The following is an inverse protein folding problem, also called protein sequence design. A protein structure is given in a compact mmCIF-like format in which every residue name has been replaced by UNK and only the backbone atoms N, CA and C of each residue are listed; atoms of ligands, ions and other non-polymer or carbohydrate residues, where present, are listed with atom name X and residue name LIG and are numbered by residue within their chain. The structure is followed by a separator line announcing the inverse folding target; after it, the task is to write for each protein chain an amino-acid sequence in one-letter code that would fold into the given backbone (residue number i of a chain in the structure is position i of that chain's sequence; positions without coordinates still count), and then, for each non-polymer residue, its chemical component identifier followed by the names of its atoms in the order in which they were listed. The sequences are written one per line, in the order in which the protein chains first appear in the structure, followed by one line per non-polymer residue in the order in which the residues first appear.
data_IF_467798184691
#
_entry.id   IF_467798184691
#
_cell.length_a   1.000
_cell.length_b   1.000
_cell.length_c   1.000
_cell.angle_alpha   90.00
_cell.angle_beta   90.00
_cell.angle_gamma   90.00
#
_symmetry.space_group_name_H-M   'P 1'
#
loop_
_entity.id
_entity.type
_entity.pdbx_description
1 polymer ?
#
# COMPACT_ATOMS: atom_id res chain seq x y z
N UNK A 1 -15.22 5.47 20.91
CA UNK A 1 -16.22 4.32 21.16
C UNK A 1 -15.72 3.82 19.29
N UNK A 2 -14.66 3.11 18.97
CA UNK A 2 -14.33 2.51 17.91
C UNK A 2 -15.25 1.24 17.79
N UNK A 3 -16.13 1.78 16.59
CA UNK A 3 -16.67 0.47 16.19
C UNK A 3 -16.30 -0.55 15.33
N UNK A 4 -15.86 -1.81 16.30
CA UNK A 4 -14.93 -3.13 15.78
C UNK A 4 -15.47 -3.40 14.05
N UNK A 5 -14.76 -2.88 13.62
CA UNK A 5 -14.92 -3.73 11.89
C UNK A 5 -14.92 -4.43 11.61
N UNK A 6 -15.75 -5.36 11.69
CA UNK A 6 -16.44 -6.72 11.32
C UNK A 6 -15.30 -6.94 10.13
N UNK A 7 -14.00 -7.57 10.04
CA UNK A 7 -13.42 -8.46 9.11
C UNK A 7 -14.40 -9.21 8.39
N UNK A 8 -14.77 -8.36 7.12
CA UNK A 8 -15.74 -9.10 6.31
C UNK A 8 -14.71 -10.36 5.60
N UNK A 9 -14.76 -11.53 6.10
CA UNK A 9 -14.33 -12.86 4.99
C UNK A 9 -13.99 -12.50 3.39
N UNK A 10 -13.40 -13.19 3.31
CA UNK A 10 -12.71 -12.51 1.32
C UNK A 10 -13.97 -13.02 0.49
N UNK A 11 -15.18 -13.06 0.67
CA UNK A 11 -16.16 -13.63 0.31
C UNK A 11 -16.99 -13.14 -0.91
N UNK A 12 -16.56 -12.15 -0.97
CA UNK A 12 -16.89 -11.78 -2.66
C UNK A 12 -16.34 -10.88 -3.60
N UNK A 13 -15.46 -11.79 -4.16
CA UNK A 13 -14.98 -11.59 -5.56
C UNK A 13 -16.38 -12.32 -6.89
N UNK A 14 -17.22 -10.73 -7.35
CA UNK A 14 -17.89 -11.22 -8.00
C UNK A 14 -17.66 -10.62 -9.23
N UNK A 15 -17.54 -11.81 -10.04
CA UNK A 15 -17.68 -11.36 -11.35
C UNK A 15 -18.91 -10.41 -12.19
N UNK A 16 -18.24 -9.16 -12.41
CA UNK A 16 -19.93 -8.58 -13.27
C UNK A 16 -19.86 -8.29 -14.59
N UNK A 17 -21.08 -9.64 -15.13
CA UNK A 17 -21.07 -9.36 -16.64
C UNK A 17 -21.39 -7.99 -16.90
N UNK A 18 -20.74 -7.41 -17.57
CA UNK A 18 -21.17 -5.98 -18.69
C UNK A 18 -21.38 -6.46 -19.89
N UNK A 19 -22.57 -6.86 -20.72
CA UNK A 19 -22.49 -7.42 -21.73
C UNK A 19 -21.27 -7.29 -22.92
N UNK A 20 -21.14 -8.13 -22.87
CA UNK A 20 -19.88 -8.65 -24.18
C UNK A 20 -17.98 -8.33 -23.89
N UNK A 21 -18.00 -7.26 -23.22
CA UNK A 21 -16.51 -6.98 -22.77
C UNK A 21 -16.22 -7.72 -21.30
N UNK A 22 -14.56 -7.42 -21.25
CA UNK A 22 -14.23 -8.81 -20.31
C UNK A 22 -14.56 -8.14 -19.07
N UNK A 23 -15.03 -9.74 -17.89
CA UNK A 23 -15.59 -9.67 -16.63
C UNK A 23 -14.86 -8.73 -16.06
N UNK A 24 -15.11 -7.69 -15.36
CA UNK A 24 -14.25 -6.95 -14.34
C UNK A 24 -14.87 -7.65 -12.83
N UNK A 25 -13.08 -8.08 -12.13
CA UNK A 25 -13.46 -8.72 -11.06
C UNK A 25 -13.50 -7.64 -10.12
N UNK A 26 -14.86 -7.35 -9.22
CA UNK A 26 -15.13 -6.52 -8.20
C UNK A 26 -15.28 -7.01 -6.82
N UNK A 27 -14.32 -6.32 -6.22
CA UNK A 27 -14.30 -7.47 -4.51
C UNK A 27 -15.28 -5.98 -3.61
N UNK A 28 -15.96 -6.36 -2.52
CA UNK A 28 -15.96 -5.01 -1.62
C UNK A 28 -15.36 -5.19 -0.43
N UNK A 29 -14.64 -4.06 0.27
CA UNK A 29 -14.07 -3.53 1.29
C UNK A 29 -13.18 -2.59 1.26
N UNK A 30 -12.30 -2.47 2.07
CA UNK A 30 -11.22 -1.38 2.05
C UNK A 30 -10.68 -1.50 0.72
N UNK A 31 -9.98 -0.35 -0.36
CA UNK A 31 -9.38 -0.41 -0.86
C UNK A 31 -8.51 -1.02 -1.69
N UNK A 32 -7.22 -0.98 -0.36
CA UNK A 32 -6.28 -1.53 -0.69
C UNK A 32 -6.65 -3.17 -0.50
N UNK A 33 -7.24 -3.38 0.39
CA UNK A 33 -7.55 -4.42 0.49
C UNK A 33 -7.86 -5.60 -0.59
N UNK A 34 -9.10 -4.77 -1.38
CA UNK A 34 -9.38 -5.30 -2.51
C UNK A 34 -8.58 -5.39 -3.97
N UNK A 35 -7.83 -4.29 -3.91
CA UNK A 35 -6.85 -4.29 -4.91
C UNK A 35 -6.03 -5.39 -4.74
N UNK A 36 -5.35 -6.04 -3.50
CA UNK A 36 -4.30 -6.71 -3.03
C UNK A 36 -5.38 -8.42 -3.55
N UNK A 37 -6.43 -8.57 -3.26
CA UNK A 37 -7.50 -9.48 -3.94
C UNK A 37 -7.44 -9.94 -5.49
N UNK A 38 -7.26 -8.59 -5.97
CA UNK A 38 -7.82 -8.59 -7.49
C UNK A 38 -6.51 -8.84 -8.06
N UNK A 39 -5.40 -8.45 -7.30
CA UNK A 39 -4.22 -8.29 -8.15
C UNK A 39 -3.72 -10.32 -7.75
N UNK A 40 -3.99 -10.65 -6.84
CA UNK A 40 -4.05 -12.13 -6.99
C UNK A 40 -5.02 -12.77 -7.65
N UNK A 41 -5.76 -12.51 -8.07
CA UNK A 41 -6.98 -13.49 -8.94
C UNK A 41 -6.17 -13.42 -10.39
N UNK A 42 -5.79 -11.74 -10.49
CA UNK A 42 -5.40 -12.10 -12.22
C UNK A 42 -4.19 -12.51 -12.32
N UNK A 43 -3.77 -12.61 -11.25
CA UNK A 43 -1.92 -13.61 -11.30
C UNK A 43 -2.36 -15.22 -10.78
N UNK A 44 -3.45 -15.50 -11.14
CA UNK A 44 -4.53 -16.80 -10.76
C UNK A 44 -4.58 -17.50 -9.58
N UNK A 45 -3.99 -17.09 -8.41
CA UNK A 45 -4.21 -17.35 -7.27
C UNK A 45 -5.57 -17.55 -6.95
N UNK A 46 -5.77 -18.68 -6.12
CA UNK A 46 -7.11 -18.76 -5.44
C UNK A 46 -6.87 -18.76 -4.06
N UNK A 47 -7.40 -17.51 -3.37
CA UNK A 47 -6.86 -17.10 -1.86
C UNK A 47 -7.27 -18.60 -0.93
N UNK A 48 -8.76 -19.22 -1.70
CA UNK A 48 -9.34 -20.02 -0.64
C UNK A 48 -9.36 -21.30 -1.06
N UNK A 49 -7.95 -21.79 -1.84
CA UNK A 49 -7.25 -23.10 -1.91
C UNK A 49 -6.10 -22.71 -0.99
N UNK A 50 -5.98 -21.91 -0.55
CA UNK A 50 -4.02 -21.82 -0.01
C UNK A 50 -3.93 -22.40 1.65
N UNK A 51 -4.62 -23.15 2.23
CA UNK A 51 -5.09 -24.21 3.23
C UNK A 51 -4.57 -22.83 4.34
N UNK A 52 -4.65 -21.74 4.69
CA UNK A 52 -4.69 -21.18 5.71
C UNK A 52 -5.94 -20.51 6.31
N UNK A 53 -5.81 -20.55 8.09
CA UNK A 53 -6.78 -19.80 8.64
C UNK A 53 -6.38 -19.16 9.47
N UNK A 54 -6.91 -17.52 9.32
CA UNK A 54 -6.58 -16.84 9.88
C UNK A 54 -6.74 -16.80 11.61
N UNK A 55 -5.75 -16.77 12.63
CA UNK A 55 -6.23 -16.78 14.10
C UNK A 55 -6.35 -15.98 14.88
N UNK A 56 -5.20 -14.82 14.39
CA UNK A 56 -4.91 -13.95 15.25
C UNK A 56 -5.46 -12.66 14.23
N UNK A 57 -4.93 -11.14 14.84
CA UNK A 57 -4.81 -9.77 13.80
C UNK A 57 -4.33 -8.58 14.93
N UNK A 58 -3.23 -7.98 14.44
CA UNK A 58 -3.32 -6.63 15.31
C UNK A 58 -3.45 -5.86 14.08
N UNK A 59 -4.65 -5.17 14.39
CA UNK A 59 -5.09 -4.35 13.37
C UNK A 59 -4.10 -3.29 12.60
N UNK A 60 -4.65 -2.54 11.93
CA UNK A 60 -3.62 -1.21 11.18
C UNK A 60 -3.49 -0.02 12.56
N UNK A 61 -2.52 0.35 12.63
CA UNK A 61 -2.85 1.39 13.23
C UNK A 61 -1.79 2.56 12.50
N UNK A 62 -2.15 3.71 13.23
CA UNK A 62 -1.25 5.04 12.48
C UNK A 62 -0.13 5.11 12.46
N UNK A 63 0.08 5.09 13.91
CA UNK A 63 1.60 5.05 14.77
C UNK A 63 2.57 3.67 14.33
N UNK A 64 1.74 2.55 14.43
CA UNK A 64 2.98 1.55 13.54
C UNK A 64 3.23 1.58 12.33
N UNK A 65 2.52 2.21 11.42
CA UNK A 65 1.69 2.08 9.84
C UNK A 65 1.71 0.61 9.25
N UNK A 66 1.74 -0.06 10.15
CA UNK A 66 1.84 -1.77 9.80
C UNK A 66 0.78 -2.58 10.33
N UNK A 67 -0.17 -3.54 9.73
CA UNK A 67 -0.92 -4.93 9.84
C UNK A 67 -0.66 -5.84 9.98
N UNK A 68 -0.32 -7.06 11.29
CA UNK A 68 -0.12 -8.25 11.08
C UNK A 68 -1.14 -9.30 11.69
N UNK A 69 -1.26 -9.90 10.64
CA UNK A 69 -2.00 -11.41 10.58
C UNK A 69 -1.60 -12.88 11.24
N UNK A 70 -1.99 -13.47 12.12
CA UNK A 70 -1.11 -14.73 12.33
C UNK A 70 -2.42 -15.69 11.69
N UNK A 71 -1.70 -16.47 10.88
CA UNK A 71 -2.44 -17.60 10.22
C UNK A 71 -1.76 -19.19 10.41
N UNK A 72 -2.98 -19.82 10.64
CA UNK A 72 -2.63 -21.35 10.39
C UNK A 72 -2.81 -22.20 9.33
N UNK A 73 -1.60 -23.25 9.02
CA UNK A 73 -1.89 -23.94 8.36
C UNK A 73 -2.58 -25.32 8.36
N UNK A 74 -2.78 -26.26 7.35
CA UNK A 74 -3.84 -27.59 7.66
C UNK A 74 -2.89 -28.59 9.09
N UNK A 75 -2.12 -28.13 9.13
CA UNK A 75 -0.76 -29.25 9.69
C UNK A 75 -1.25 -28.31 11.66
N UNK A 76 -2.14 -26.71 11.73
CA UNK A 76 -1.57 -26.27 12.40
C UNK A 76 -0.29 -24.87 12.76
N UNK A 77 -0.13 -25.42 12.40
CA UNK A 77 1.47 -24.50 12.29
C UNK A 77 1.08 -22.64 11.84
N UNK A 78 1.56 -22.61 12.78
CA UNK A 78 1.30 -21.04 13.09
C UNK A 78 2.11 -20.03 12.47
N UNK A 79 1.97 -19.13 11.31
CA UNK A 79 2.76 -17.88 10.69
C UNK A 79 2.34 -16.51 10.60
N UNK A 80 3.20 -15.44 11.08
CA UNK A 80 2.83 -14.30 11.18
C UNK A 80 2.97 -13.32 9.65
N UNK A 81 1.99 -12.70 9.12
CA UNK A 81 2.41 -12.20 7.70
C UNK A 81 1.82 -10.47 8.70
N UNK A 82 2.62 -9.78 7.85
CA UNK A 82 2.95 -8.29 8.14
C UNK A 82 2.51 -7.43 6.80
N UNK A 83 2.14 -6.33 6.64
CA UNK A 83 1.70 -5.35 5.56
C UNK A 83 2.04 -4.00 5.85
N UNK A 84 2.76 -3.23 5.48
CA UNK A 84 2.61 -1.81 5.86
C UNK A 84 3.07 -0.89 4.98
N UNK A 85 3.71 0.09 6.02
CA UNK A 85 4.30 1.22 4.71
C UNK A 85 5.89 0.88 4.98
N UNK A 86 5.97 1.00 3.67
CA UNK A 86 8.09 0.27 3.05
C UNK A 86 8.74 0.57 4.12
N UNK A 87 8.57 2.15 4.04
CA UNK A 87 9.81 2.61 5.72
C UNK A 87 10.03 1.43 6.87
N UNK A 88 8.72 1.44 7.21
CA UNK A 88 8.66 0.54 8.40
C UNK A 88 9.02 -1.16 8.29
N UNK A 89 8.61 -1.75 7.26
CA UNK A 89 8.56 -3.37 6.47
C UNK A 89 10.36 -3.70 6.87
N UNK A 90 10.52 -2.71 5.77
CA UNK A 90 12.19 -2.96 5.40
C UNK A 90 13.23 -2.96 6.90
N UNK A 91 12.63 -2.13 7.45
CA UNK A 91 13.52 -2.36 8.89
C UNK A 91 14.08 -2.69 9.78
N UNK A 92 12.84 -3.72 9.98
CA UNK A 92 12.52 -4.95 10.75
C UNK A 92 12.73 -6.22 10.06
N UNK A 93 13.29 -6.34 8.83
CA UNK A 93 13.51 -7.43 8.29
C UNK A 93 14.93 -7.73 8.41
N UNK A 94 15.07 -8.88 8.78
CA UNK A 94 17.12 -9.22 8.94
C UNK A 94 16.89 -10.12 7.33
N UNK A 95 15.54 -10.81 6.63
CA UNK A 95 16.46 -11.35 5.93
C UNK A 95 15.31 -11.28 4.85
N UNK A 96 15.18 -12.50 3.53
CA UNK A 96 14.44 -11.76 2.01
C UNK A 96 14.52 -13.07 1.89
N UNK A 97 13.28 -13.56 1.09
CA UNK A 97 13.15 -14.57 0.31
C UNK A 97 13.55 -14.46 -0.98
N UNK A 98 14.58 -14.95 -1.93
CA UNK A 98 15.28 -15.21 -2.97
C UNK A 98 13.70 -15.44 -4.03
N UNK A 99 13.63 -15.61 -5.42
CA UNK A 99 12.93 -16.03 -6.17
C UNK A 99 12.71 -17.37 -6.57
N UNK A 100 13.68 -18.16 -6.05
CA UNK A 100 13.37 -19.53 -6.08
C UNK A 100 12.76 -19.93 -4.67
N UNK A 101 12.68 -18.67 -3.71
CA UNK A 101 12.15 -19.09 -2.34
C UNK A 101 13.13 -19.41 -1.37
N UNK A 102 14.17 -19.02 -1.24
CA UNK A 102 15.36 -19.63 -0.34
C UNK A 102 15.35 -18.18 0.46
N UNK A 103 15.87 -18.25 1.56
CA UNK A 103 16.14 -17.74 2.69
C UNK A 103 17.13 -17.00 2.52
N UNK A 104 17.37 -15.60 2.53
CA UNK A 104 19.11 -15.18 2.38
C UNK A 104 19.00 -13.81 3.26
N UNK A 105 19.92 -13.73 3.75
CA UNK A 105 20.04 -12.52 4.82
C UNK A 105 19.80 -11.06 3.88
N UNK A 106 19.19 -10.20 4.73
CA UNK A 106 18.87 -9.37 3.66
C UNK A 106 19.71 -7.65 3.50
N UNK A 107 21.02 -8.15 3.05
CA UNK A 107 22.10 -7.23 3.13
C UNK A 107 21.64 -5.89 2.62
N UNK A 108 22.86 -5.12 2.32
CA UNK A 108 22.65 -3.73 1.94
C UNK A 108 22.42 -3.58 0.75
N UNK A 109 22.90 -4.52 -0.13
CA UNK A 109 22.67 -4.37 -1.96
C UNK A 109 21.37 -4.47 -2.31
N UNK A 110 20.51 -5.41 -1.80
CA UNK A 110 19.45 -6.04 -2.06
C UNK A 110 18.60 -4.73 -1.33
N UNK A 111 18.64 -4.23 0.10
CA UNK A 111 17.85 -3.35 0.22
C UNK A 111 18.17 -1.92 -0.69
N UNK A 112 19.24 -1.52 -0.99
CA UNK A 112 19.32 -0.57 -1.78
C UNK A 112 18.02 -0.83 -3.47
N UNK A 113 18.10 -2.15 -3.80
CA UNK A 113 17.50 -2.42 -4.34
C UNK A 113 15.89 -2.31 -4.39
N UNK A 114 15.74 -2.54 -2.71
CA UNK A 114 14.10 -2.44 -2.39
C UNK A 114 13.71 -1.33 -2.99
N UNK A 115 14.41 0.01 -1.98
CA UNK A 115 14.55 1.38 -2.15
C UNK A 115 14.44 1.69 -3.03
N UNK A 116 14.90 1.51 -4.29
CA UNK A 116 15.18 1.97 -5.49
C UNK A 116 13.70 1.37 -6.36
N UNK A 117 13.23 0.65 -6.15
CA UNK A 117 12.31 0.15 -6.43
C UNK A 117 10.97 0.93 -6.10
N UNK A 118 10.85 1.13 -4.63
CA UNK A 118 9.57 1.81 -4.00
C UNK A 118 9.86 2.98 -4.65
N UNK A 119 11.29 3.99 -4.87
CA UNK A 119 10.97 4.86 -5.08
C UNK A 119 10.61 4.78 -6.43
N UNK A 120 10.77 4.29 -7.67
CA UNK A 120 10.21 4.13 -8.75
C UNK A 120 9.02 3.91 -9.13
N UNK A 121 8.15 3.07 -8.02
CA UNK A 121 6.57 2.85 -7.89
C UNK A 121 6.20 4.35 -7.52
N UNK A 122 6.67 5.06 -6.96
CA UNK A 122 6.27 6.47 -5.87
C UNK A 122 6.27 7.53 -6.70
N UNK A 123 7.41 7.77 -7.76
CA UNK A 123 7.62 8.77 -8.79
C UNK A 123 6.55 8.38 -9.69
N UNK A 124 5.79 7.33 -9.74
CA UNK A 124 5.00 6.93 -11.00
C UNK A 124 3.11 7.47 -10.18
N UNK A 125 3.52 7.87 -9.13
CA UNK A 125 1.86 8.00 -8.40
C UNK A 125 1.50 6.80 -7.74
N UNK A 126 2.23 6.03 -7.48
CA UNK A 126 1.92 4.47 -7.04
C UNK A 126 1.69 4.59 -5.69
N UNK A 127 1.05 4.16 -4.81
CA UNK A 127 0.90 3.86 -3.34
C UNK A 127 1.52 2.06 -3.39
N UNK A 128 2.87 2.52 -2.40
CA UNK A 128 3.65 1.17 -2.68
C UNK A 128 3.11 0.98 -0.93
N UNK A 129 2.78 -0.39 -1.11
CA UNK A 129 2.70 -1.01 0.02
C UNK A 129 3.69 -2.44 0.11
N UNK A 130 4.43 -3.10 1.38
CA UNK A 130 5.33 -3.84 1.87
C UNK A 130 4.55 -5.29 2.23
N UNK A 131 5.57 -6.34 2.12
CA UNK A 131 5.22 -7.06 2.62
C UNK A 131 6.37 -8.01 3.30
N UNK A 132 6.43 -8.32 4.53
CA UNK A 132 6.69 -9.44 5.35
C UNK A 132 6.13 -10.73 5.90
N UNK A 133 7.09 -11.81 6.14
CA UNK A 133 6.78 -12.84 7.16
C UNK A 133 7.50 -13.31 7.88
N UNK A 134 6.95 -13.71 9.30
CA UNK A 134 7.75 -14.26 10.31
C UNK A 134 8.73 -15.63 10.04
N UNK A 135 9.51 -15.58 10.27
CA UNK A 135 10.59 -17.07 9.68
C UNK A 135 11.20 -16.96 11.20
N UNK A 136 11.15 -18.37 12.15
CA UNK A 136 12.21 -18.54 13.11
C UNK A 136 12.09 -17.62 14.10
N UNK A 137 10.84 -16.58 14.40
CA UNK A 137 11.01 -15.22 15.14
C UNK A 137 11.24 -14.24 14.86
N UNK A 138 11.95 -13.85 13.35
CA UNK A 138 12.55 -12.94 12.70
C UNK A 138 11.75 -12.61 11.58
N UNK A 139 11.72 -11.42 11.01
CA UNK A 139 11.05 -11.02 9.91
C UNK A 139 11.94 -11.27 8.56
N UNK A 140 11.34 -11.75 7.14
CA UNK A 140 11.90 -12.07 5.87
C UNK A 140 11.06 -10.80 5.45
N UNK A 141 11.06 -10.28 4.57
CA UNK A 141 11.27 -8.94 3.42
C UNK A 141 10.59 -10.12 2.32
N UNK A 142 8.93 -10.33 1.77
CA UNK A 142 8.22 -11.18 1.11
C UNK A 142 8.53 -10.15 -0.79
N UNK A 143 8.21 -8.65 -0.22
CA UNK A 143 8.33 -7.74 -1.57
C UNK A 143 7.30 -6.65 -1.43
N UNK A 144 6.77 -6.11 -2.39
CA UNK A 144 6.41 -4.60 -2.70
C UNK A 144 5.28 -5.11 -3.82
N UNK A 145 4.10 -4.38 -3.15
CA UNK A 145 2.76 -4.21 -4.10
C UNK A 145 2.55 -2.94 -4.50
N UNK A 146 2.28 -2.50 -5.38
CA UNK A 146 2.45 -0.53 -6.02
C UNK A 146 1.26 -1.10 -6.53
N UNK A 147 0.18 0.19 -6.11
CA UNK A 147 -1.38 0.59 -6.51
C UNK A 147 -1.23 1.67 -6.78
N UNK A 148 -2.43 1.91 -7.69
CA UNK A 148 -3.12 3.15 -8.47
C UNK A 148 -3.84 3.90 -7.65
N UNK A 149 -4.15 4.73 -6.74
CA UNK A 149 -5.32 4.99 -6.68
C UNK A 149 -5.66 6.25 -7.27
N UNK A 150 -6.62 5.75 -8.43
CA UNK A 150 -6.68 7.35 -9.23
C UNK A 150 -7.67 8.06 -8.97
N UNK A 151 -7.21 9.57 -9.09
CA UNK A 151 -7.93 10.68 -9.21
C UNK A 151 -9.18 10.68 -9.45
N UNK A 152 -10.47 11.54 -9.08
CA UNK A 152 -11.54 11.57 -8.93
C UNK A 152 -11.54 11.78 -10.46
N UNK A 153 -12.36 11.11 -11.67
CA UNK A 153 -12.36 12.66 -12.46
C UNK A 153 -12.48 13.79 -12.55
N UNK A 154 -13.40 14.15 -11.63
CA UNK A 154 -13.75 16.01 -11.74
C UNK A 154 -12.93 16.43 -10.67
N UNK A 155 -11.70 15.79 -10.52
CA UNK A 155 -10.88 16.38 -9.26
C UNK A 155 -9.97 17.44 -9.79
N UNK A 156 -9.45 16.96 -10.92
CA UNK A 156 -8.40 18.28 -12.26
C UNK A 156 -9.69 19.64 -12.73
N UNK A 157 -10.52 19.10 -12.86
CA UNK A 157 -11.67 19.74 -13.18
C UNK A 157 -12.05 20.54 -12.14
N UNK A 158 -12.50 21.17 -11.30
CA UNK A 158 -12.79 21.09 -9.19
C UNK A 158 -11.46 22.16 -9.28
N UNK A 159 -10.25 21.65 -9.41
CA UNK A 159 -8.59 22.03 -8.78
C UNK A 159 -8.66 23.75 -10.10
N UNK A 160 -8.84 23.18 -11.64
CA UNK A 160 -8.62 24.36 -11.98
C UNK A 160 -9.72 25.65 -12.09
N UNK A 161 -11.08 25.19 -11.65
CA UNK A 161 -12.28 25.94 -11.12
C UNK A 161 -12.03 27.24 -10.07
N UNK A 162 -11.08 26.16 -9.01
CA UNK A 162 -10.72 27.21 -8.61
C UNK A 162 -9.57 27.91 -8.53
N UNK A 163 -9.06 27.78 -8.99
CA UNK A 163 -7.55 28.56 -9.44
C UNK A 163 -8.32 29.54 -10.26
N UNK A 164 -8.85 29.58 -11.34
CA UNK A 164 -9.92 30.30 -12.33
C UNK A 164 -10.10 31.85 -11.28
N UNK A 165 -10.71 31.21 -9.97
CA UNK A 165 -11.70 31.54 -9.17
C UNK A 165 -10.43 32.63 -8.28
N UNK A 166 -9.42 32.59 -8.39
CA UNK A 166 -8.23 33.23 -7.29
C UNK A 166 -7.76 32.39 -5.87
N UNK A 167 -8.46 31.27 -5.65
CA UNK A 167 -8.79 30.24 -4.94
C UNK A 167 -7.61 29.76 -4.54
N UNK A 168 -6.26 29.56 -3.87
CA UNK A 168 -4.96 28.22 -3.61
C UNK A 168 -5.44 27.31 -3.19
N UNK A 169 -5.14 26.16 -3.71
CA UNK A 169 -5.65 24.91 -3.65
C UNK A 169 -4.24 24.08 -3.16
N UNK A 170 -4.09 23.47 -1.92
CA UNK A 170 -3.41 23.13 -1.08
C UNK A 170 -3.46 21.33 -0.78
N UNK A 171 -2.53 20.57 -1.27
CA UNK A 171 -2.97 18.99 -0.71
C UNK A 171 -2.14 18.55 0.22
N UNK A 172 -2.84 18.29 1.06
CA UNK A 172 -2.04 17.25 2.60
C UNK A 172 -2.51 15.80 2.47
N UNK A 173 -1.93 15.23 2.77
CA UNK A 173 -1.50 14.04 2.59
C UNK A 173 -0.59 13.26 3.66
N UNK A 174 -1.07 11.96 4.39
CA UNK A 174 0.10 10.86 4.69
C UNK A 174 0.69 10.13 3.72
N UNK A 175 0.49 10.64 2.64
CA UNK A 175 1.37 9.39 1.38
C UNK A 175 2.88 9.81 1.70
N UNK A 176 3.84 8.73 1.01
CA UNK A 176 5.02 9.36 0.67
C UNK A 176 5.35 10.57 -0.57
N UNK A 177 5.89 11.22 0.01
CA UNK A 177 6.78 12.67 -0.61
C UNK A 177 6.23 12.89 -2.60
N UNK A 178 6.95 10.99 -2.72
CA UNK A 178 7.09 11.35 -4.34
C UNK A 178 5.52 10.98 -4.85
N UNK A 179 4.72 10.21 -4.16
CA UNK A 179 3.15 9.83 -4.71
C UNK A 179 2.33 10.98 -4.24
N UNK A 180 2.52 11.83 -3.58
CA UNK A 180 1.94 12.87 -3.54
C UNK A 180 2.76 13.65 -4.61
N UNK A 181 3.64 14.47 -4.79
CA UNK A 181 3.77 14.89 -5.69
C UNK A 181 3.15 14.97 -7.03
N UNK A 182 3.35 13.36 -7.36
CA UNK A 182 2.86 13.04 -9.02
C UNK A 182 1.30 13.02 -8.99
N UNK A 183 0.03 12.57 -7.58
CA UNK A 183 -0.69 13.31 -7.92
C UNK A 183 -0.92 14.76 -8.02
N UNK A 184 -0.64 15.26 -7.11
CA UNK A 184 -0.55 16.87 -7.07
C UNK A 184 -0.57 17.10 -8.96
N UNK A 185 0.74 16.79 -9.48
CA UNK A 185 0.90 17.08 -10.38
C UNK A 185 -0.22 17.05 -11.67
N UNK A 186 -0.69 15.33 -11.41
CA UNK A 186 -1.89 14.90 -12.23
C UNK A 186 -3.49 16.02 -11.51
N UNK A 187 -3.71 16.33 -10.62
CA UNK A 187 -4.07 17.19 -10.32
C UNK A 187 -4.39 18.42 -10.80
N UNK A 188 -3.24 18.96 -11.14
CA UNK A 188 -2.99 20.27 -11.47
C UNK A 188 -2.72 21.28 -10.27
N UNK A 189 -3.07 20.55 -9.07
CA UNK A 189 -2.25 21.71 -7.98
C UNK A 189 -1.08 21.77 -8.39
N UNK A 190 0.19 20.93 -8.24
CA UNK A 190 1.54 21.62 -8.57
C UNK A 190 1.63 21.80 -10.02
N UNK A 191 2.26 22.95 -10.14
CA UNK A 191 3.17 23.21 -11.09
C UNK A 191 4.35 24.15 -10.98
N UNK A 192 5.61 24.17 -11.87
CA UNK A 192 6.74 25.05 -11.65
C UNK A 192 6.82 25.85 -10.73
N UNK A 193 7.49 25.59 -9.87
CA UNK A 193 7.74 26.59 -8.82
C UNK A 193 7.44 26.15 -7.86
N UNK A 194 6.27 24.75 -7.74
CA UNK A 194 5.18 24.32 -6.20
C UNK A 194 6.49 23.66 -5.45
N UNK A 195 6.18 24.28 -4.66
CA UNK A 195 6.90 23.72 -3.53
C UNK A 195 6.16 22.67 -2.50
N UNK A 196 6.94 21.18 -2.12
CA UNK A 196 6.17 20.20 -1.64
C UNK A 196 7.28 19.91 -0.41
N UNK A 197 6.63 20.19 1.10
CA UNK A 197 7.38 19.25 2.56
C UNK A 197 6.73 18.57 2.85
N UNK A 198 7.35 17.44 3.50
CA UNK A 198 7.08 16.60 4.73
C UNK A 198 6.49 17.04 6.00
N UNK A 199 5.73 16.79 6.89
CA UNK A 199 6.01 17.40 8.34
C UNK A 199 6.84 17.87 9.38
N UNK A 200 7.87 16.95 9.25
CA UNK A 200 9.45 17.49 9.80
C UNK A 200 10.11 18.79 9.16
N UNK A 201 9.51 18.63 7.53
CA UNK A 201 10.78 20.06 7.16
C UNK A 201 9.35 21.31 7.49
N UNK A 202 8.12 21.42 7.92
CA UNK A 202 7.09 21.91 7.83
C UNK A 202 7.44 22.51 9.09
N UNK A 203 7.52 21.67 10.25
CA UNK A 203 8.15 22.06 11.35
C UNK A 203 8.86 22.63 11.48
N UNK A 204 10.27 22.33 10.82
CA UNK A 204 11.80 23.45 10.74
C UNK A 204 11.00 24.58 10.28
N UNK A 205 10.12 24.64 9.57
CA UNK A 205 10.26 25.97 8.75
C UNK A 205 9.26 26.90 9.70
N UNK A 206 8.46 26.20 10.63
CA UNK A 206 7.66 27.01 11.41
C UNK A 206 8.39 28.05 12.60
N UNK A 207 9.65 27.15 13.31
CA UNK A 207 10.86 27.65 14.33
C UNK A 207 11.22 28.87 13.82
N UNK A 208 11.22 29.24 12.25
CA UNK A 208 12.29 30.35 11.93
C UNK A 208 11.09 31.73 11.27
N UNK A 209 9.81 31.77 12.30
CA UNK A 209 8.62 32.66 11.56
C UNK A 209 8.73 33.16 13.36
#
# INVERSE_FOLDING_TARGET
MYKRQRLCPPEKIKKRDRGGRQSELCAEGDPTETAILIACANSGINVSSLGYRRTDELPFESETRSMTVICADEKGVTTAFRKGAFDVIIKECSHVFSDSGELLTFGGAMRKQAFYKCDEYASKGLRVIAFSQQVDGEWAFLGLMAMKDPLRAEAAKAVAECQRAGIKTVMITGDHKLTAQAIAKEAGIMKAGSIALTGDELDLSLIHI
#
